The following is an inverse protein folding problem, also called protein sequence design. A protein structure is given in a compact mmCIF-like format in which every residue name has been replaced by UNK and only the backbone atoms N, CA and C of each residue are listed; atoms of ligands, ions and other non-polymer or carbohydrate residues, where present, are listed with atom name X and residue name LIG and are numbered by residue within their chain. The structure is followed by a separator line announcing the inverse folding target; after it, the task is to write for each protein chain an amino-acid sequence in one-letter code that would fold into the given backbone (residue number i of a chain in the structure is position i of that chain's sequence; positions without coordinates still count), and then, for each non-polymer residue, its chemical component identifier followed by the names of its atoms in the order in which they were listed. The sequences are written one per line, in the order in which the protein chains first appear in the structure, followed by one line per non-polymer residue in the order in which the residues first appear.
data_IF_799556082798
#
_entry.id   IF_799556082798
#
_cell.length_a   1.000
_cell.length_b   1.000
_cell.length_c   1.000
_cell.angle_alpha   90.00
_cell.angle_beta   90.00
_cell.angle_gamma   90.00
#
_symmetry.space_group_name_H-M   'P 1'
#
loop_
_entity.id
_entity.type
_entity.pdbx_description
1 polymer ?
#
# COMPACT_ATOMS: atom_id res chain seq x y z
N UNK A 1 3.23 -40.25 -31.36
CA UNK A 1 2.22 -40.48 -30.13
C UNK A 1 2.91 -39.57 -29.08
N UNK A 2 4.09 -39.62 -28.73
CA UNK A 2 4.86 -38.67 -27.67
C UNK A 2 4.25 -37.28 -28.12
N UNK A 3 4.79 -36.46 -29.65
CA UNK A 3 4.01 -35.24 -29.37
C UNK A 3 3.02 -34.97 -29.18
N UNK A 4 1.77 -35.98 -28.82
CA UNK A 4 0.35 -35.27 -28.94
C UNK A 4 0.18 -35.41 -27.00
N UNK A 5 0.87 -36.40 -26.38
CA UNK A 5 1.06 -36.75 -25.16
C UNK A 5 2.09 -34.80 -24.42
N UNK A 6 2.73 -35.07 -24.85
CA UNK A 6 3.58 -33.47 -24.79
C UNK A 6 2.60 -32.16 -24.55
N UNK A 7 1.74 -32.31 -25.86
CA UNK A 7 1.04 -30.89 -26.17
C UNK A 7 -0.01 -31.11 -25.29
N UNK A 8 -0.67 -31.98 -24.60
CA UNK A 8 -1.80 -32.76 -23.89
C UNK A 8 -1.26 -31.96 -22.08
N UNK A 9 0.09 -32.47 -22.03
CA UNK A 9 0.51 -32.01 -20.62
C UNK A 9 1.27 -30.58 -20.61
N UNK A 10 1.36 -30.20 -21.63
CA UNK A 10 1.73 -28.69 -21.81
C UNK A 10 0.59 -28.03 -21.38
N UNK A 11 -0.83 -28.26 -22.38
CA UNK A 11 -2.25 -27.42 -21.93
C UNK A 11 -2.69 -28.23 -20.62
N UNK A 12 -2.09 -29.11 -19.65
CA UNK A 12 -2.56 -29.24 -18.73
C UNK A 12 -2.19 -28.38 -17.56
N UNK A 13 -0.80 -28.00 -17.81
CA UNK A 13 -0.16 -27.10 -16.95
C UNK A 13 -0.29 -25.59 -17.05
N UNK A 14 -1.04 -25.50 -17.95
CA UNK A 14 -1.54 -23.98 -18.04
C UNK A 14 -2.75 -23.71 -17.33
N UNK A 15 -3.65 -24.68 -16.85
CA UNK A 15 -4.91 -24.33 -15.76
C UNK A 15 -4.16 -24.25 -14.28
N UNK A 16 -3.35 -23.41 -14.28
CA UNK A 16 -3.30 -22.86 -12.91
C UNK A 16 -4.48 -21.38 -12.99
N UNK A 17 -5.46 -21.86 -12.19
CA UNK A 17 -6.09 -21.27 -11.97
C UNK A 17 -5.69 -20.17 -10.91
N UNK A 18 -5.85 -19.11 -11.21
CA UNK A 18 -5.66 -18.00 -10.15
C UNK A 18 -6.93 -17.79 -9.50
N UNK A 19 -7.57 -18.90 -8.56
CA UNK A 19 -9.10 -18.58 -8.05
C UNK A 19 -8.56 -16.85 -6.92
N UNK A 20 -9.37 -16.32 -7.73
CA UNK A 20 -9.40 -15.37 -6.47
C UNK A 20 -9.87 -15.26 -5.32
N UNK A 21 -9.13 -15.00 -3.83
CA UNK A 21 -9.85 -15.21 -2.60
C UNK A 21 -11.31 -14.83 -2.56
N UNK A 22 -11.87 -16.02 -2.10
CA UNK A 22 -13.59 -15.82 -1.85
C UNK A 22 -14.06 -14.18 -1.00
N UNK A 23 -15.09 -13.18 -1.08
CA UNK A 23 -15.04 -12.07 -0.35
C UNK A 23 -15.75 -12.84 0.65
N UNK A 24 -15.47 -12.25 2.11
CA UNK A 24 -16.31 -12.95 3.10
C UNK A 24 -18.09 -12.92 2.46
N UNK A 25 -18.31 -14.39 3.30
CA UNK A 25 -19.92 -14.56 3.33
C UNK A 25 -20.27 -13.97 4.62
N UNK A 26 -21.92 -12.94 4.33
CA UNK A 26 -22.25 -12.91 5.31
C UNK A 26 -21.91 -11.38 6.09
N UNK A 27 -22.57 -10.89 7.34
CA UNK A 27 -22.51 -9.69 7.93
C UNK A 27 -21.28 -10.11 8.65
N UNK A 28 -20.16 -8.83 8.96
CA UNK A 28 -18.89 -8.74 9.54
C UNK A 28 -19.20 -7.71 10.55
N UNK A 29 -18.96 -8.00 11.83
CA UNK A 29 -18.92 -7.60 12.91
C UNK A 29 -17.58 -6.55 12.86
N UNK A 30 -17.76 -5.41 12.63
CA UNK A 30 -16.59 -4.38 11.93
C UNK A 30 -15.54 -4.12 13.28
N UNK A 31 -16.22 -3.88 14.57
CA UNK A 31 -15.49 -3.53 15.63
C UNK A 31 -14.43 -4.58 16.06
N UNK A 32 -14.85 -6.10 15.56
CA UNK A 32 -14.16 -7.12 15.82
C UNK A 32 -13.14 -7.23 15.07
N UNK A 33 -13.64 -6.86 13.58
CA UNK A 33 -12.98 -6.95 12.59
C UNK A 33 -11.43 -6.13 12.55
N UNK A 34 -12.04 -4.54 13.45
CA UNK A 34 -10.90 -3.64 13.40
C UNK A 34 -9.92 -4.01 14.56
N UNK A 35 -9.91 -4.95 15.00
CA UNK A 35 -9.10 -5.30 16.41
C UNK A 35 -7.87 -6.44 15.20
N UNK A 36 -8.77 -6.94 14.48
CA UNK A 36 -8.01 -8.04 14.36
C UNK A 36 -6.94 -7.60 12.82
N UNK A 37 -7.59 -6.51 12.32
CA UNK A 37 -6.58 -5.50 11.40
C UNK A 37 -5.55 -4.81 12.00
N UNK A 38 -5.68 -4.19 13.18
CA UNK A 38 -4.84 -3.09 14.10
C UNK A 38 -3.70 -4.12 14.74
N UNK A 39 -4.19 -5.40 14.68
CA UNK A 39 -2.72 -6.69 14.94
C UNK A 39 -1.98 -6.94 14.32
N UNK A 40 -2.63 -6.64 12.90
CA UNK A 40 -1.09 -6.55 11.70
C UNK A 40 -0.38 -5.34 12.03
N UNK A 41 0.82 -5.74 12.92
CA UNK A 41 2.03 -5.18 12.36
C UNK A 41 3.63 -5.26 11.21
N UNK A 42 3.55 -6.75 11.00
CA UNK A 42 3.97 -6.78 9.41
C UNK A 42 3.11 -7.14 8.35
N UNK A 43 3.52 -6.11 7.30
CA UNK A 43 3.03 -6.09 5.69
C UNK A 43 3.81 -5.93 5.14
N UNK A 44 3.35 -5.71 3.63
CA UNK A 44 3.74 -4.91 2.53
C UNK A 44 3.13 -5.31 1.49
N UNK A 45 2.91 -4.31 0.76
CA UNK A 45 2.58 -3.77 -0.66
C UNK A 45 3.40 -3.77 -1.74
N UNK A 46 2.72 -4.37 -3.13
CA UNK A 46 3.43 -4.12 -4.40
C UNK A 46 2.23 -3.59 -4.91
N UNK A 47 2.72 -2.46 -6.00
CA UNK A 47 1.27 -1.54 -6.32
C UNK A 47 1.44 -1.05 -7.59
N UNK A 48 0.87 -0.01 -7.88
CA UNK A 48 1.07 1.15 -8.42
C UNK A 48 0.17 2.55 -7.54
N UNK A 49 1.02 3.24 -7.39
CA UNK A 49 0.17 4.95 -6.93
C UNK A 49 0.38 5.52 -7.68
N UNK A 50 -0.67 6.24 -7.86
CA UNK A 50 -1.29 7.75 -8.68
C UNK A 50 -1.24 8.74 -7.59
N UNK A 51 -0.59 9.84 -7.92
CA UNK A 51 -0.95 11.10 -7.55
C UNK A 51 -1.43 11.71 -8.72
N UNK A 52 -2.48 12.61 -8.38
CA UNK A 52 -2.89 13.94 -9.05
C UNK A 52 -3.03 15.07 -8.90
N UNK A 53 -2.41 16.13 -9.00
CA UNK A 53 -2.66 17.20 -8.26
C UNK A 53 -3.17 18.63 -9.68
N UNK A 54 -3.71 19.87 -9.68
CA UNK A 54 -3.68 20.63 -10.59
C UNK A 54 -2.66 20.57 -11.72
N UNK A 55 -1.56 20.86 -11.11
CA UNK A 55 -0.43 21.28 -12.12
C UNK A 55 0.37 19.80 -12.62
N UNK A 56 0.21 18.80 -11.93
CA UNK A 56 1.22 17.51 -12.09
C UNK A 56 0.68 15.99 -11.32
N UNK A 57 0.83 15.25 -12.38
CA UNK A 57 0.63 13.62 -12.44
C UNK A 57 1.84 12.83 -11.92
N UNK A 58 1.63 12.59 -11.19
CA UNK A 58 2.96 11.19 -11.26
C UNK A 58 1.69 9.35 -11.25
N UNK A 59 2.43 8.28 -11.61
CA UNK A 59 2.49 7.69 -11.91
C UNK A 59 3.71 6.77 -11.65
N UNK A 60 3.60 5.68 -9.92
CA UNK A 60 4.92 5.38 -9.86
C UNK A 60 4.76 3.65 -9.14
N UNK A 61 5.29 2.76 -9.63
CA UNK A 61 5.44 1.62 -8.90
C UNK A 61 5.98 2.02 -7.39
N UNK A 62 4.76 0.91 -6.56
CA UNK A 62 4.79 1.43 -4.98
C UNK A 62 5.44 -0.10 -4.45
N UNK A 63 7.10 -0.07 -3.91
CA UNK A 63 7.06 -0.93 -3.05
C UNK A 63 7.12 -1.01 -1.44
N UNK A 64 6.30 -0.98 -0.75
CA UNK A 64 6.33 -0.64 0.62
C UNK A 64 6.13 -1.92 1.52
N UNK A 65 7.06 -1.76 2.77
CA UNK A 65 7.26 -2.70 3.60
C UNK A 65 7.32 -2.51 5.30
N UNK A 66 6.32 -2.67 6.10
CA UNK A 66 6.31 -2.32 6.95
C UNK A 66 6.32 -3.37 8.70
N UNK A 67 7.13 -3.09 9.51
CA UNK A 67 7.24 -3.33 10.79
C UNK A 67 6.74 -2.47 11.37
N UNK A 68 5.76 -1.84 11.99
CA UNK A 68 5.17 -1.33 13.07
C UNK A 68 6.08 -0.69 14.10
N UNK A 69 6.35 0.59 13.87
CA UNK A 69 6.28 1.84 13.73
C UNK A 69 7.38 1.97 12.49
N UNK A 70 8.22 0.61 12.04
CA UNK A 70 8.99 0.97 11.10
C UNK A 70 8.51 0.50 9.47
N UNK A 71 9.20 1.38 8.56
CA UNK A 71 9.25 0.87 7.40
C UNK A 71 9.90 1.19 6.61
N UNK A 72 10.20 0.46 4.96
CA UNK A 72 10.95 1.16 3.85
C UNK A 72 9.52 1.69 2.53
N UNK A 73 9.55 2.67 2.17
CA UNK A 73 8.79 3.03 1.14
C UNK A 73 9.28 3.26 -0.01
N UNK A 74 9.01 2.69 -0.90
CA UNK A 74 10.21 2.83 -2.31
C UNK A 74 9.16 3.54 -3.80
N UNK A 75 8.95 4.28 -4.68
CA UNK A 75 8.76 4.83 -5.33
C UNK A 75 9.40 4.42 -6.77
N UNK A 76 9.43 3.88 -7.74
CA UNK A 76 10.41 3.55 -9.17
C UNK A 76 8.98 4.10 -10.01
N UNK A 77 9.51 4.99 -11.42
CA UNK A 77 8.90 4.47 -12.68
C UNK A 77 9.18 3.41 -13.54
N UNK A 78 8.14 3.70 -14.30
CA UNK A 78 8.22 1.87 -15.32
C UNK A 78 9.53 1.40 -15.87
N UNK A 79 10.69 2.33 -16.12
CA UNK A 79 11.52 2.08 -16.80
C UNK A 79 12.72 1.50 -15.13
N UNK A 80 12.08 1.63 -13.80
CA UNK A 80 12.89 1.15 -12.57
C UNK A 80 13.67 2.03 -12.21
N UNK A 81 13.80 3.39 -12.34
CA UNK A 81 14.43 4.28 -11.89
C UNK A 81 13.44 5.03 -10.78
N UNK A 82 14.12 5.09 -9.92
CA UNK A 82 13.97 5.35 -8.15
C UNK A 82 13.72 6.28 -8.30
N UNK A 83 12.63 7.22 -7.71
CA UNK A 83 11.62 8.11 -7.15
C UNK A 83 12.34 8.76 -5.75
N UNK A 84 11.90 8.02 -5.26
CA UNK A 84 12.18 8.54 -3.69
C UNK A 84 12.32 6.41 -3.30
N UNK A 85 13.54 6.94 -1.65
CA UNK A 85 13.56 5.61 -1.13
C UNK A 85 13.85 5.97 0.03
N UNK A 86 13.06 5.80 0.96
CA UNK A 86 12.60 5.95 1.99
C UNK A 86 12.59 4.79 3.21
N UNK A 87 13.10 5.11 4.36
CA UNK A 87 13.47 4.34 5.45
C UNK A 87 12.77 5.49 7.02
N UNK A 88 11.88 4.75 7.76
CA UNK A 88 11.22 5.16 8.82
C UNK A 88 12.24 3.98 9.66
N UNK A 89 13.28 4.57 10.70
CA UNK A 89 13.57 4.23 11.65
C UNK A 89 13.13 4.34 13.08
N UNK A 90 13.93 4.07 14.51
CA UNK A 90 13.98 4.68 15.61
C UNK A 90 14.23 6.05 15.95
N UNK A 91 15.54 6.55 15.04
CA UNK A 91 15.82 7.53 14.96
C UNK A 91 15.48 8.58 14.33
N UNK A 92 14.27 8.03 13.26
CA UNK A 92 13.71 9.12 12.19
C UNK A 92 13.49 8.90 10.89
N UNK A 93 13.21 9.67 9.79
CA UNK A 93 12.95 9.29 8.81
C UNK A 93 14.08 9.50 7.80
N UNK A 94 14.85 8.52 6.83
CA UNK A 94 15.81 9.27 6.20
C UNK A 94 15.25 9.39 4.88
N UNK A 95 15.59 9.86 3.65
CA UNK A 95 15.00 9.46 2.24
C UNK A 95 15.77 9.76 1.52
N UNK A 96 16.00 8.62 0.14
CA UNK A 96 17.32 9.11 -1.01
C UNK A 96 16.25 9.60 -2.39
N UNK A 97 16.49 10.43 -2.89
CA UNK A 97 16.23 11.09 -3.96
C UNK A 97 17.17 12.01 -4.69
N UNK A 98 17.34 11.69 -6.07
CA UNK A 98 18.22 12.62 -7.02
C UNK A 98 19.58 12.61 -6.49
N UNK A 99 19.81 11.45 -6.22
CA UNK A 99 21.72 11.02 -5.18
C UNK A 99 21.50 12.05 -4.23
N UNK A 100 20.81 12.82 -3.57
CA UNK A 100 20.77 12.76 -2.14
C UNK A 100 19.74 12.51 -1.38
N UNK A 101 20.45 12.49 -0.03
CA UNK A 101 20.39 11.76 1.29
C UNK A 101 19.44 12.98 1.77
N UNK A 102 18.44 12.68 2.89
CA UNK A 102 17.59 13.60 3.55
C UNK A 102 17.09 12.92 4.65
N UNK A 103 17.23 13.30 5.68
CA UNK A 103 16.59 12.77 7.17
C UNK A 103 15.51 14.00 8.03
N UNK A 104 14.09 13.69 8.11
CA UNK A 104 13.71 14.52 9.21
C UNK A 104 12.94 13.53 9.83
N UNK A 105 12.70 14.18 11.77
CA UNK A 105 11.39 12.75 12.08
C UNK A 105 10.32 12.50 11.69
N UNK A 106 10.21 13.18 10.89
CA UNK A 106 8.94 12.93 10.14
C UNK A 106 8.71 12.41 9.09
N UNK A 107 8.67 10.79 8.73
CA UNK A 107 8.61 10.45 7.28
C UNK A 107 7.72 11.50 6.02
N UNK A 108 6.53 11.77 6.75
CA UNK A 108 5.42 12.12 5.96
C UNK A 108 5.85 13.59 5.25
N UNK A 109 6.50 14.21 6.39
CA UNK A 109 6.88 15.93 6.13
C UNK A 109 8.20 15.90 5.07
N UNK A 110 9.32 14.73 5.55
CA UNK A 110 10.32 14.60 5.04
C UNK A 110 9.73 14.32 3.05
N UNK A 111 9.17 13.66 3.13
CA UNK A 111 8.53 13.08 1.71
C UNK A 111 8.17 14.47 0.84
N UNK A 112 7.01 15.20 1.54
CA UNK A 112 6.46 16.30 1.05
C UNK A 112 7.39 17.53 0.82
N UNK A 113 8.17 18.14 2.10
CA UNK A 113 9.77 18.80 1.93
C UNK A 113 10.78 18.36 0.39
N UNK A 114 11.40 17.07 -0.06
CA UNK A 114 11.92 16.73 -1.12
C UNK A 114 11.09 16.87 -2.27
N UNK A 115 10.02 16.11 -2.49
CA UNK A 115 9.19 15.98 -3.31
C UNK A 115 8.08 17.08 -4.10
N UNK A 116 7.33 17.84 -3.13
CA UNK A 116 6.51 18.32 -2.92
C UNK A 116 4.97 17.61 -2.21
N UNK A 117 5.16 16.17 -2.29
CA UNK A 117 3.88 15.32 -2.58
C UNK A 117 3.74 15.22 -1.75
N UNK A 118 2.17 15.41 -1.27
CA UNK A 118 1.30 15.60 0.26
C UNK A 118 1.24 14.14 -0.04
N UNK A 119 1.77 13.28 0.03
CA UNK A 119 1.13 11.72 0.73
C UNK A 119 1.05 11.77 1.82
N UNK A 120 -0.04 11.46 3.09
CA UNK A 120 0.00 10.90 4.29
C UNK A 120 0.39 9.68 5.01
N UNK A 121 1.72 9.43 4.96
CA UNK A 121 2.32 8.50 5.22
C UNK A 121 1.56 7.70 6.53
N UNK A 122 1.72 8.92 7.31
CA UNK A 122 1.24 7.98 8.59
C UNK A 122 -0.50 7.50 9.15
N UNK A 123 -1.01 8.04 8.27
CA UNK A 123 -2.27 8.02 7.96
C UNK A 123 -2.73 6.46 7.30
N UNK A 124 -2.08 6.77 5.68
CA UNK A 124 -1.75 5.93 5.01
C UNK A 124 -1.63 4.67 5.63
N UNK A 125 -0.58 4.39 6.49
CA UNK A 125 0.04 2.92 7.63
C UNK A 125 -1.14 2.12 8.07
N UNK A 126 -2.45 3.25 8.47
CA UNK A 126 -4.09 2.36 8.88
C UNK A 126 -5.23 2.00 7.61
N UNK A 127 -5.03 3.41 6.76
CA UNK A 127 -6.35 3.96 5.67
C UNK A 127 -6.11 1.75 4.38
N UNK A 128 -4.59 1.56 4.58
CA UNK A 128 -4.45 0.83 3.66
C UNK A 128 -4.54 -0.60 4.17
N UNK A 129 -4.74 -0.59 5.62
CA UNK A 129 -5.02 -1.98 6.21
C UNK A 129 -7.24 -2.16 5.99
N UNK A 130 -7.40 -0.80 5.73
CA UNK A 130 -8.91 -0.51 6.01
C UNK A 130 -9.06 -0.06 7.58
N UNK A 131 -8.55 0.41 8.24
CA UNK A 131 -8.64 0.91 9.65
C UNK A 131 -8.92 2.22 9.32
N UNK A 132 -10.05 2.58 9.84
CA UNK A 132 -9.91 4.11 10.07
C UNK A 132 -9.65 5.00 11.59
N UNK A 133 -8.84 6.37 11.12
CA UNK A 133 -8.51 6.84 12.55
C UNK A 133 -9.70 7.76 12.88
N UNK A 134 -8.80 8.05 14.29
CA UNK A 134 -10.00 8.97 15.04
C UNK A 134 -10.06 10.31 14.55
N UNK A 135 -11.41 10.49 14.49
CA UNK A 135 -11.53 11.60 13.30
C UNK A 135 -12.65 11.42 11.94
N UNK A 136 -11.66 10.26 11.31
CA UNK A 136 -12.23 9.89 9.81
C UNK A 136 -13.27 9.42 9.66
N UNK A 137 -14.34 9.69 9.21
CA UNK A 137 -15.66 9.75 8.34
C UNK A 137 -15.15 8.49 7.35
N UNK A 138 -16.39 7.64 7.25
CA UNK A 138 -16.76 6.35 6.83
C UNK A 138 -18.20 5.76 6.95
N UNK A 139 -18.15 4.92 5.82
CA UNK A 139 -19.11 4.50 5.26
C UNK A 139 -19.06 2.77 5.04
N UNK A 140 -20.04 2.17 5.07
CA UNK A 140 -19.86 0.49 5.37
C UNK A 140 -20.41 -0.34 3.83
N UNK A 141 -20.08 -1.13 3.51
CA UNK A 141 -20.54 -2.21 2.08
C UNK A 141 -21.95 -3.27 3.08
N UNK A 142 -22.65 -3.97 2.35
CA UNK A 142 -23.82 -5.03 2.41
C UNK A 142 -23.25 -5.60 3.77
N UNK A 143 -21.93 -6.14 3.45
CA UNK A 143 -20.96 -7.09 4.22
C UNK A 143 -20.83 -6.60 5.51
N UNK A 144 -21.18 -5.11 6.13
CA UNK A 144 -20.44 -4.98 7.05
C UNK A 144 -18.60 -4.17 7.05
N UNK A 145 -18.23 -4.03 6.02
CA UNK A 145 -17.28 -3.70 5.85
C UNK A 145 -16.64 -2.10 5.32
N UNK A 146 -15.93 -1.74 5.37
CA UNK A 146 -15.15 -0.04 5.01
C UNK A 146 -15.77 -0.26 3.46
N UNK A 147 -16.32 0.76 2.86
CA UNK A 147 -17.11 1.07 1.80
C UNK A 147 -15.85 2.67 1.12
N UNK A 148 -15.67 3.37 2.15
CA UNK A 148 -15.61 4.20 1.57
C UNK A 148 -14.85 4.99 3.35
N UNK A 149 -14.00 5.96 2.69
CA UNK A 149 -13.16 6.60 4.19
C UNK A 149 -12.57 7.94 3.51
N UNK A 150 -13.33 9.06 4.32
CA UNK A 150 -12.85 10.45 4.18
C UNK A 150 -11.91 10.82 5.50
N UNK A 151 -10.64 11.26 5.02
CA UNK A 151 -9.89 11.87 6.07
C UNK A 151 -10.71 12.62 7.01
N UNK A 152 -10.54 12.83 8.33
CA UNK A 152 -10.99 13.28 8.93
C UNK A 152 -10.50 15.28 9.25
N UNK A 153 -10.75 16.43 8.55
CA UNK A 153 -10.39 17.35 8.98
C UNK A 153 -9.79 18.13 10.55
N UNK A 154 -9.19 17.92 10.77
CA UNK A 154 -8.75 18.41 12.35
C UNK A 154 -7.29 19.12 11.86
#
# INVERSE_FOLDING_TARGET
MFRQVFIVLFVLFLSACATRPQAPQGQINLPAQLIKLDAIKKWNINGKLALREPEKSVSANLRWQVSDPLFTFRLSNFLGVTLVDMEQTVDGARLEADDEVYTDPSATALLYQTTGWDIPLDQLLSWVKGVPRAGDDYTLNDNGLLKQLMPGCR
#
